data_IF_838422892570
#
_entry.id   IF_838422892570
#
_cell.length_a   1.000
_cell.length_b   1.000
_cell.length_c   1.000
_cell.angle_alpha   90.00
_cell.angle_beta   90.00
_cell.angle_gamma   90.00
#
_symmetry.space_group_name_H-M   'P 1'
#
loop_
_entity.id
_entity.type
_entity.pdbx_description
1 polymer ?
#
# COMPACT_ATOMS: atom_id res chain seq x y z
N UNK A 1 -7.64 26.65 5.22
CA UNK A 1 -7.10 25.44 5.73
C UNK A 1 -5.60 25.15 5.30
N UNK A 2 -4.51 26.48 5.00
CA UNK A 2 -3.45 26.37 4.19
C UNK A 2 -2.36 25.95 5.16
N UNK A 3 -2.23 25.39 6.10
CA UNK A 3 -0.95 26.03 6.90
C UNK A 3 -0.44 24.25 6.39
N UNK A 4 -0.81 22.97 6.73
CA UNK A 4 0.21 22.06 6.36
C UNK A 4 -0.36 21.01 5.11
N UNK A 5 0.37 20.97 3.69
CA UNK A 5 0.44 20.75 2.43
C UNK A 5 1.01 19.48 2.61
N UNK A 6 1.85 18.79 3.58
CA UNK A 6 2.49 17.19 3.95
C UNK A 6 1.44 16.78 4.28
N UNK A 7 0.99 16.82 5.55
CA UNK A 7 -0.12 16.41 6.16
C UNK A 7 -1.37 16.42 5.41
N UNK A 8 -1.96 17.04 4.86
CA UNK A 8 -2.85 16.82 3.69
C UNK A 8 -2.61 15.77 2.59
N UNK A 9 -0.68 15.78 2.40
CA UNK A 9 -0.65 14.61 1.30
C UNK A 9 -0.42 13.12 2.20
N UNK A 10 0.03 12.92 3.43
CA UNK A 10 -0.68 11.60 4.34
C UNK A 10 -1.47 10.85 4.34
N UNK A 11 -2.80 12.27 4.95
CA UNK A 11 -4.42 11.93 4.74
C UNK A 11 -4.35 11.70 3.72
N UNK A 12 -4.29 11.86 1.85
CA UNK A 12 -4.83 11.04 0.56
C UNK A 12 -3.89 10.27 0.65
N UNK A 13 -2.47 10.06 1.08
CA UNK A 13 -1.89 8.62 0.76
C UNK A 13 -2.53 7.29 1.92
N UNK A 14 -2.84 7.87 2.89
CA UNK A 14 -3.58 6.44 3.92
C UNK A 14 -4.65 6.50 3.68
N UNK A 15 -5.99 7.03 2.93
CA UNK A 15 -7.52 6.87 2.94
C UNK A 15 -7.25 5.54 1.99
N UNK A 16 -6.66 5.26 1.06
CA UNK A 16 -7.01 4.53 -0.33
C UNK A 16 -6.55 2.98 0.64
N UNK A 17 -5.48 2.77 1.30
CA UNK A 17 -5.27 1.29 2.18
C UNK A 17 -6.15 1.77 3.08
N UNK A 18 -6.84 2.22 3.67
CA UNK A 18 -8.04 2.16 4.77
C UNK A 18 -9.01 1.44 4.72
N UNK A 19 -9.44 2.25 3.53
CA UNK A 19 -10.51 1.46 3.13
C UNK A 19 -10.61 0.16 2.55
N UNK A 20 -9.25 -0.43 1.84
CA UNK A 20 -9.03 -1.38 1.34
C UNK A 20 -8.90 -2.46 2.30
N UNK A 21 -8.37 -1.96 3.79
CA UNK A 21 -7.62 -2.78 4.81
C UNK A 21 -9.44 -3.48 5.67
N UNK A 22 -10.31 -2.33 5.59
CA UNK A 22 -11.80 -2.19 6.10
C UNK A 22 -12.34 -3.52 5.03
N UNK A 23 -12.63 -3.38 3.72
CA UNK A 23 -12.85 -4.27 3.52
C UNK A 23 -12.48 -6.01 3.14
N UNK A 24 -10.76 -5.75 3.40
CA UNK A 24 -10.50 -6.88 3.67
C UNK A 24 -10.84 -7.73 5.51
N UNK A 25 -10.58 -6.70 6.46
CA UNK A 25 -11.33 -7.62 7.49
C UNK A 25 -12.52 -7.81 7.64
N UNK A 26 -13.30 -7.04 6.82
CA UNK A 26 -14.69 -7.41 6.93
C UNK A 26 -15.38 -8.61 6.53
N UNK A 27 -14.45 -9.08 4.91
CA UNK A 27 -14.44 -10.42 3.80
C UNK A 27 -13.92 -11.31 5.21
N UNK A 28 -12.67 -11.37 5.80
CA UNK A 28 -11.99 -12.27 6.62
C UNK A 28 -13.16 -12.50 8.32
N UNK A 29 -13.86 -11.58 8.33
CA UNK A 29 -14.91 -11.51 9.36
C UNK A 29 -15.53 -12.72 9.32
N UNK A 30 -16.10 -12.75 7.85
CA UNK A 30 -16.97 -13.39 7.38
C UNK A 30 -16.47 -14.83 7.25
N UNK A 31 -15.74 -14.74 6.54
CA UNK A 31 -14.95 -16.03 6.30
C UNK A 31 -14.49 -16.79 7.92
N UNK A 32 -14.30 -16.04 8.81
CA UNK A 32 -13.81 -16.77 9.80
C UNK A 32 -15.35 -17.29 10.81
N UNK A 33 -15.88 -16.49 11.12
CA UNK A 33 -17.39 -16.44 11.76
C UNK A 33 -18.25 -16.79 11.25
N UNK A 34 -18.92 -16.73 10.42
CA UNK A 34 -19.93 -17.10 9.31
C UNK A 34 -19.63 -18.53 8.39
N UNK A 35 -18.41 -18.82 7.93
CA UNK A 35 -18.15 -20.06 7.62
C UNK A 35 -16.65 -20.91 8.27
N UNK A 36 -16.65 -20.43 9.70
CA UNK A 36 -15.64 -21.18 10.55
C UNK A 36 -14.26 -21.81 9.61
N UNK A 37 -13.88 -20.78 8.91
CA UNK A 37 -12.47 -21.15 7.99
C UNK A 37 -11.36 -20.91 9.25
N UNK A 38 -10.33 -22.03 9.88
CA UNK A 38 -9.29 -21.53 11.00
C UNK A 38 -8.17 -20.61 9.98
N UNK A 39 -8.65 -19.65 9.73
CA UNK A 39 -7.12 -18.71 9.36
C UNK A 39 -6.51 -18.20 10.76
N UNK A 40 -5.09 -18.43 10.66
CA UNK A 40 -4.37 -17.48 11.52
C UNK A 40 -4.38 -16.26 10.79
N UNK A 41 -4.80 -15.35 12.41
CA UNK A 41 -5.39 -13.66 12.27
C UNK A 41 -3.97 -12.65 12.40
N UNK A 42 -3.13 -13.37 13.56
CA UNK A 42 -2.56 -12.39 14.05
C UNK A 42 -1.05 -12.23 13.28
N UNK A 43 -0.56 -12.97 12.26
CA UNK A 43 0.64 -13.27 11.65
C UNK A 43 0.32 -12.59 10.17
N UNK A 44 -1.05 -12.69 9.87
CA UNK A 44 -0.73 -12.49 8.34
C UNK A 44 -1.58 -11.06 8.05
N UNK A 45 -2.42 -10.51 8.82
CA UNK A 45 -3.41 -9.03 8.95
C UNK A 45 -3.00 -8.00 9.27
N UNK A 46 -2.54 -8.27 10.68
CA UNK A 46 -2.14 -7.56 11.45
C UNK A 46 -0.90 -6.22 11.11
N UNK A 47 0.20 -7.19 10.26
CA UNK A 47 1.48 -6.76 9.72
C UNK A 47 1.14 -5.52 8.75
N UNK A 48 0.55 -6.54 7.57
CA UNK A 48 -0.08 -5.29 6.76
C UNK A 48 -1.27 -4.13 6.79
N UNK A 49 -2.16 -4.53 8.02
CA UNK A 49 -2.79 -3.44 8.51
C UNK A 49 -1.80 -2.05 9.36
N UNK A 50 -0.85 -2.38 9.85
CA UNK A 50 -0.21 -1.19 10.30
C UNK A 50 0.62 -0.80 9.51
N UNK A 51 1.52 -1.58 8.72
CA UNK A 51 2.31 -1.10 7.75
C UNK A 51 2.03 -0.32 6.58
N UNK A 52 1.32 -1.06 5.59
CA UNK A 52 0.41 -0.46 4.54
C UNK A 52 -0.21 0.51 4.68
N UNK A 53 -0.95 1.47 5.26
CA UNK A 53 -1.41 2.92 4.84
C UNK A 53 -0.58 3.71 5.75
N UNK A 54 0.70 3.52 6.56
CA UNK A 54 1.50 4.34 6.75
C UNK A 54 2.68 4.48 5.83
N UNK A 55 3.03 3.14 4.85
CA UNK A 55 4.34 3.77 3.56
C UNK A 55 3.27 4.14 2.76
N UNK A 56 2.35 3.73 2.09
CA UNK A 56 1.17 5.24 1.21
C UNK A 56 1.78 6.15 1.79
N UNK A 57 0.95 6.58 3.32
CA UNK A 57 0.94 7.49 3.30
C UNK A 57 2.08 8.77 3.25
N UNK A 58 3.56 7.95 3.59
CA UNK A 58 4.67 8.40 3.82
C UNK A 58 5.49 8.54 2.26
N UNK A 59 4.88 8.01 0.96
CA UNK A 59 5.09 7.99 -0.14
C UNK A 59 4.65 9.13 -0.44
N UNK A 60 3.18 9.27 -0.73
CA UNK A 60 2.87 10.27 -0.83
C UNK A 60 3.02 11.87 -0.37
N UNK A 61 3.76 11.64 0.69
CA UNK A 61 4.36 13.03 0.99
C UNK A 61 5.73 13.59 0.66
N UNK A 62 6.37 12.25 0.20
CA UNK A 62 7.58 11.98 -0.48
C UNK A 62 7.54 12.65 -1.89
N UNK A 63 6.34 12.39 -2.63
CA UNK A 63 6.11 12.62 -3.66
C UNK A 63 5.50 14.38 -3.67
N UNK A 64 4.64 14.84 -2.46
CA UNK A 64 4.60 16.10 -2.48
C UNK A 64 5.17 17.17 -1.84
N UNK A 65 6.57 16.82 -1.21
CA UNK A 65 8.12 17.27 -0.84
C UNK A 65 8.79 17.60 -1.80
N UNK A 66 8.89 16.36 -3.00
CA UNK A 66 10.15 16.61 -3.57
C UNK A 66 9.68 16.65 -5.28
N UNK A 67 8.50 16.32 -5.82
CA UNK A 67 7.79 16.12 -7.24
C UNK A 67 6.76 17.21 -7.04
N UNK A 68 6.19 18.27 -5.81
CA UNK A 68 5.03 19.28 -6.50
C UNK A 68 5.20 20.14 -7.20
N UNK A 69 6.53 20.14 -7.88
CA UNK A 69 7.05 21.33 -9.08
C UNK A 69 7.77 20.54 -10.40
N UNK A 70 7.83 19.39 -9.92
CA UNK A 70 8.64 18.13 -10.92
C UNK A 70 7.42 17.12 -11.87
N UNK A 71 8.03 17.10 -12.94
CA UNK A 71 6.78 16.69 -13.96
C UNK A 71 6.77 14.80 -13.71
N UNK A 72 6.97 13.97 -12.47
CA UNK A 72 6.94 12.57 -12.21
C UNK A 72 5.57 12.52 -11.96
N UNK A 73 4.70 11.81 -12.96
CA UNK A 73 3.61 11.39 -12.39
C UNK A 73 3.44 10.45 -11.57
N UNK A 74 2.48 10.94 -10.53
CA UNK A 74 2.42 9.72 -9.28
C UNK A 74 2.17 8.73 -9.28
N UNK A 75 1.40 8.40 -10.33
CA UNK A 75 1.61 6.88 -10.95
C UNK A 75 2.43 6.50 -11.13
N UNK A 76 3.88 6.66 -11.92
CA UNK A 76 5.31 6.35 -12.30
C UNK A 76 5.56 6.22 -10.48
N UNK A 77 5.59 7.08 -9.94
CA UNK A 77 6.06 7.11 -8.73
C UNK A 77 5.86 6.02 -7.41
N UNK A 78 4.18 5.70 -7.52
CA UNK A 78 3.93 5.33 -7.00
C UNK A 78 3.84 3.56 -7.52
N UNK A 79 4.44 3.38 -8.46
CA UNK A 79 4.07 1.57 -9.05
C UNK A 79 5.47 1.50 -8.59
N UNK A 80 6.85 2.38 -8.28
CA UNK A 80 7.98 1.57 -7.72
C UNK A 80 7.74 1.51 -5.99
N UNK A 81 6.73 1.79 -5.52
CA UNK A 81 6.54 1.21 -3.91
C UNK A 81 6.98 -0.12 -4.18
N UNK A 82 5.92 -0.90 -5.25
CA UNK A 82 6.03 -2.76 -4.85
C UNK A 82 7.85 -2.83 -4.87
N UNK A 83 8.16 -2.72 -5.58
CA UNK A 83 9.92 -2.52 -6.21
C UNK A 83 10.52 -2.69 -4.83
N UNK A 84 9.99 -1.37 -3.59
CA UNK A 84 10.91 -0.95 -2.56
C UNK A 84 10.12 -2.58 -1.30
N UNK A 85 9.22 -2.23 -1.37
CA UNK A 85 7.57 -3.73 -0.61
C UNK A 85 8.68 -4.99 -0.62
N UNK A 86 8.14 -5.55 -1.76
CA UNK A 86 9.12 -6.83 -2.09
C UNK A 86 10.12 -7.41 -1.29
N UNK A 87 11.32 -6.72 -1.43
CA UNK A 87 12.52 -6.68 -1.04
C UNK A 87 12.48 -6.72 0.48
N UNK A 88 11.93 -5.31 0.98
CA UNK A 88 11.99 -5.06 2.17
C UNK A 88 10.93 -6.08 3.20
N UNK A 89 9.84 -6.62 2.38
CA UNK A 89 9.24 -7.26 3.25
C UNK A 89 9.72 -9.11 3.18
N UNK A 90 10.26 -9.23 2.31
CA UNK A 90 11.17 -10.57 1.59
C UNK A 90 12.57 -10.53 3.30
N UNK A 91 13.47 -9.25 2.87
CA UNK A 91 14.15 -9.27 4.22
C UNK A 91 13.38 -9.06 5.65
N UNK A 92 12.50 -8.56 5.90
CA UNK A 92 11.75 -8.40 7.72
C UNK A 92 11.11 -9.88 7.63
N UNK A 93 11.06 -10.85 6.68
CA UNK A 93 10.42 -12.10 6.79
C UNK A 93 11.46 -13.36 7.29
N UNK A 94 12.67 -12.81 6.21
CA UNK A 94 14.16 -13.49 6.96
C UNK A 94 14.64 -13.27 8.15
N UNK A 95 14.52 -11.96 8.42
CA UNK A 95 15.26 -11.53 10.19
C UNK A 95 14.71 -12.22 11.10
N UNK A 96 13.34 -11.99 10.81
CA UNK A 96 11.89 -12.66 11.43
C UNK A 96 11.30 -14.15 11.82
N UNK A 97 12.19 -15.23 10.87
CA UNK A 97 12.27 -16.77 10.82
C UNK A 97 11.19 -16.72 10.35
N UNK A 98 10.20 -16.21 9.65
CA UNK A 98 8.83 -16.13 8.60
C UNK A 98 9.55 -17.45 7.71
N UNK A 99 8.46 -18.26 7.60
CA UNK A 99 8.73 -19.32 6.70
C UNK A 99 8.07 -18.87 5.49
N UNK A 100 8.98 -18.57 4.54
CA UNK A 100 8.60 -17.63 2.49
C UNK A 100 8.26 -19.29 2.22
N UNK A 101 7.30 -19.69 1.36
CA UNK A 101 6.53 -20.07 0.97
C UNK A 101 7.48 -20.26 -0.15
N UNK A 102 8.20 -21.31 -1.22
CA UNK A 102 8.70 -21.38 -2.44
C UNK A 102 7.52 -21.20 -3.67
N UNK A 103 6.51 -21.49 -3.70
CA UNK A 103 5.47 -20.80 -4.77
C UNK A 103 6.08 -19.56 -5.10
N UNK A 104 5.98 -18.34 -4.12
CA UNK A 104 5.69 -16.99 -4.55
C UNK A 104 7.35 -16.65 -4.88
N UNK A 105 8.20 -17.58 -5.07
CA UNK A 105 9.57 -17.02 -6.38
C UNK A 105 8.89 -17.23 -7.82
N UNK A 106 8.21 -18.51 -7.83
CA UNK A 106 7.54 -19.05 -9.33
C UNK A 106 6.14 -18.06 -9.73
N UNK A 107 5.91 -17.41 -8.96
CA UNK A 107 5.06 -16.35 -9.28
C UNK A 107 5.31 -15.34 -9.50
N UNK A 108 6.09 -14.77 -8.61
CA UNK A 108 6.81 -13.58 -8.84
C UNK A 108 6.85 -12.68 -9.85
N UNK A 109 7.78 -13.46 -11.32
CA UNK A 109 7.59 -12.80 -11.96
C UNK A 109 6.24 -12.52 -13.37
N UNK A 110 5.28 -12.77 -12.65
CA UNK A 110 3.96 -12.50 -13.08
C UNK A 110 3.57 -11.67 -11.92
N UNK A 111 3.37 -12.10 -10.55
CA UNK A 111 3.02 -11.32 -9.75
C UNK A 111 3.33 -9.49 -9.72
N UNK A 112 4.69 -9.47 -9.48
CA UNK A 112 5.13 -8.16 -9.51
C UNK A 112 4.74 -7.17 -10.42
N UNK A 113 4.86 -7.50 -11.73
CA UNK A 113 4.42 -6.72 -13.13
C UNK A 113 2.70 -6.28 -13.13
N UNK A 114 2.18 -7.33 -12.41
CA UNK A 114 0.36 -6.89 -11.78
C UNK A 114 0.48 -6.46 -10.54
N UNK A 115 1.11 -6.30 -9.75
CA UNK A 115 1.35 -5.21 -8.60
C UNK A 115 1.60 -3.83 -8.78
N UNK A 116 2.50 -4.04 -9.52
CA UNK A 116 2.90 -2.20 -9.62
C UNK A 116 2.06 -2.06 -11.20
N UNK A 117 1.03 -2.36 -12.00
CA UNK A 117 0.25 -2.15 -13.28
C UNK A 117 -1.03 -1.90 -11.84
N UNK A 118 -1.59 -2.63 -10.83
CA UNK A 118 -2.28 -2.23 -9.84
C UNK A 118 -1.94 -0.81 -9.13
N UNK A 119 -0.86 -1.02 -8.89
CA UNK A 119 -0.62 0.06 -7.91
C UNK A 119 -0.51 1.48 -8.72
N UNK A 120 0.17 1.21 -9.91
CA UNK A 120 0.46 2.48 -11.23
C UNK A 120 -1.22 3.36 -11.24
N UNK A 121 -2.22 2.37 -11.40
CA UNK A 121 -4.04 2.77 -11.44
C UNK A 121 -4.55 3.61 -9.94
N UNK A 122 -3.89 2.44 -8.98
CA UNK A 122 -4.52 2.95 -7.88
C UNK A 122 -3.77 4.26 -7.24
N UNK A 123 -2.09 4.67 -7.69
CA UNK A 123 -1.92 5.85 -7.34
C UNK A 123 -2.49 7.02 -8.20
N UNK A 124 -2.46 6.60 -9.75
CA UNK A 124 -2.59 7.53 -10.58
C UNK A 124 -4.78 7.92 -10.82
N UNK A 125 -5.12 7.29 -10.45
CA UNK A 125 -6.89 7.66 -10.06
C UNK A 125 -7.47 7.92 -8.85
N UNK A 126 -6.80 7.11 -8.07
CA UNK A 126 -6.97 7.12 -6.12
C UNK A 126 -6.47 8.17 -5.75
N UNK A 127 -5.40 8.33 -5.56
CA UNK A 127 -4.38 9.23 -4.57
C UNK A 127 -4.35 10.22 -5.39
N UNK A 128 -4.09 10.77 -6.71
CA UNK A 128 -4.05 11.50 -7.63
C UNK A 128 -5.28 12.22 -7.39
N UNK A 129 -6.44 11.79 -7.46
CA UNK A 129 -7.53 12.16 -7.45
C UNK A 129 -7.85 12.98 -5.47
N UNK A 130 -7.67 12.23 -4.65
CA UNK A 130 -8.03 12.54 -3.55
C UNK A 130 -6.32 13.70 -3.56
N UNK A 131 -5.56 13.69 -4.28
CA UNK A 131 -4.44 15.05 -3.69
C UNK A 131 -5.37 16.50 -4.66
N UNK A 132 -5.75 16.08 -5.37
CA UNK A 132 -6.74 17.04 -6.52
C UNK A 132 -7.49 17.70 -5.63
N UNK A 133 -8.56 16.64 -4.85
CA UNK A 133 -9.58 17.43 -4.03
C UNK A 133 -8.38 18.05 -2.60
N UNK A 134 -7.38 17.96 -2.24
CA UNK A 134 -7.06 18.49 -1.32
C UNK A 134 -5.87 19.34 -1.86
N UNK A 135 -5.92 19.93 -2.96
CA UNK A 135 -5.26 20.99 -3.69
C UNK A 135 -3.75 21.00 -3.84
N UNK A 136 -3.04 19.53 -3.38
CA UNK A 136 -1.75 18.92 -3.46
C UNK A 136 -1.63 18.35 -5.32
N UNK A 137 -1.09 19.22 -6.24
CA UNK A 137 -0.66 19.42 -7.78
C UNK A 137 0.01 20.52 -8.07
#
# INVERSE_FOLDING_TARGET
>A
MNNHPLLRAYLAGIAVPTIFLMIVATVFTLVRYVYNAPIPIERVIVFPMAFVPNLWGLWNVLHAAFFTQGRLSLGIFGCLLPLLLAPLGYFVARMLEFPIPHPIFSLAPIGLPVAMILYYLAWKYLVGSLNAELGIG
#
